data_IF_883531269035
#
_entry.id   IF_883531269035
#
_cell.length_a   1.000
_cell.length_b   1.000
_cell.length_c   1.000
_cell.angle_alpha   90.00
_cell.angle_beta   90.00
_cell.angle_gamma   90.00
#
_symmetry.space_group_name_H-M   'P 1'
#
loop_
_entity.id
_entity.type
_entity.pdbx_description
1 polymer ?
#
# COMPACT_ATOMS: atom_id res chain seq x y z
N UNK A 1 0.72 -8.74 3.49
CA UNK A 1 -0.68 -7.84 3.92
C UNK A 1 -1.37 -8.16 5.01
N UNK A 2 -1.27 -7.13 6.09
CA UNK A 2 -2.52 -7.28 7.16
C UNK A 2 -3.19 -5.74 7.44
N UNK A 3 -4.17 -6.05 7.57
CA UNK A 3 -5.54 -5.21 8.44
C UNK A 3 -5.25 -5.28 9.33
N UNK A 4 -5.02 -4.42 10.34
CA UNK A 4 -5.77 -3.61 11.76
C UNK A 4 -6.88 -3.09 12.09
N UNK A 5 -8.06 -3.40 12.26
CA UNK A 5 -8.88 -2.83 12.69
C UNK A 5 -9.00 -2.05 13.92
N UNK A 6 -8.44 -2.19 14.96
CA UNK A 6 -8.36 -1.91 16.20
C UNK A 6 -7.43 -0.80 16.11
N UNK A 7 -6.23 -0.43 15.21
CA UNK A 7 -5.64 0.65 15.33
C UNK A 7 -5.72 1.41 13.53
N UNK A 8 -6.55 1.10 13.10
CA UNK A 8 -6.69 1.32 11.58
C UNK A 8 -5.73 1.42 10.35
N UNK A 9 -5.04 0.51 10.84
CA UNK A 9 -3.44 0.24 10.21
C UNK A 9 -3.55 -0.70 9.15
N UNK A 10 -2.80 -0.49 7.96
CA UNK A 10 -2.51 -1.54 6.64
C UNK A 10 -0.97 -1.46 7.29
N UNK A 11 -0.46 -3.08 7.47
CA UNK A 11 0.78 -3.39 7.47
C UNK A 11 0.84 -4.18 5.91
N UNK A 12 1.80 -3.14 5.09
CA UNK A 12 1.64 -3.43 3.62
C UNK A 12 3.07 -4.36 3.04
N UNK A 13 3.78 -4.55 4.29
CA UNK A 13 5.14 -5.42 3.90
C UNK A 13 6.31 -4.52 2.24
N UNK A 14 6.39 -5.33 1.79
CA UNK A 14 7.02 -5.10 -0.03
C UNK A 14 5.80 -4.48 -0.55
N UNK A 15 4.20 -4.51 -0.51
CA UNK A 15 3.86 -4.80 -1.70
C UNK A 15 3.88 -3.25 -1.68
N UNK A 16 3.95 -2.47 -0.68
CA UNK A 16 3.99 -0.54 -0.75
C UNK A 16 5.07 0.17 -0.12
N UNK A 17 5.62 0.69 -1.12
CA UNK A 17 6.94 1.16 0.05
C UNK A 17 6.59 2.82 -0.16
N UNK A 18 7.25 3.63 0.37
CA UNK A 18 7.56 5.12 0.81
C UNK A 18 9.05 5.55 0.47
N UNK A 19 9.43 6.21 -0.22
CA UNK A 19 10.73 6.52 -0.27
C UNK A 19 10.87 7.95 -0.74
N UNK A 20 9.78 8.33 -0.15
CA UNK A 20 9.83 9.93 0.41
C UNK A 20 8.87 10.68 -0.82
N UNK A 21 8.56 9.98 -1.54
CA UNK A 21 7.85 10.66 -2.65
C UNK A 21 5.95 10.30 -2.33
N UNK A 22 6.08 9.12 -1.65
CA UNK A 22 4.64 8.72 -1.01
C UNK A 22 4.37 7.33 -1.37
N UNK A 23 3.84 6.62 -1.16
CA UNK A 23 3.55 5.41 -1.70
C UNK A 23 3.28 4.88 -3.05
N UNK A 24 4.09 3.74 -3.31
CA UNK A 24 3.95 3.22 -4.83
C UNK A 24 4.24 1.83 -4.39
N UNK A 25 3.81 1.01 -5.58
CA UNK A 25 3.71 -0.21 -6.01
C UNK A 25 4.96 -0.32 -6.53
N UNK A 26 6.27 -1.19 -5.56
CA UNK A 26 7.33 -1.42 -6.23
C UNK A 26 7.56 -2.20 -7.63
N UNK A 27 7.47 -2.11 -8.51
CA UNK A 27 7.55 -2.43 -9.93
C UNK A 27 8.58 -3.46 -10.17
N UNK A 28 9.93 -3.25 -9.75
CA UNK A 28 11.17 -3.65 -10.34
C UNK A 28 10.92 -4.93 -9.08
N UNK A 29 10.00 -5.22 -8.29
CA UNK A 29 10.50 -6.06 -6.94
C UNK A 29 9.41 -7.51 -7.06
N UNK A 30 8.53 -7.18 -8.19
CA UNK A 30 7.48 -7.90 -8.32
C UNK A 30 7.47 -9.09 -9.36
N UNK A 31 6.89 -10.30 -9.15
CA UNK A 31 7.67 -11.21 -9.61
C UNK A 31 6.99 -11.53 -11.28
N UNK A 32 7.81 -12.21 -12.73
CA UNK A 32 7.13 -12.09 -13.55
C UNK A 32 5.80 -12.64 -13.44
N UNK A 33 5.42 -12.03 -14.60
CA UNK A 33 3.82 -11.85 -14.81
C UNK A 33 3.14 -10.93 -14.20
N UNK A 34 4.00 -10.71 -12.98
CA UNK A 34 2.57 -10.05 -11.94
C UNK A 34 2.90 -7.87 -12.39
N UNK A 35 1.70 -7.27 -12.70
CA UNK A 35 2.09 -6.03 -13.03
C UNK A 35 1.62 -5.31 -11.82
N UNK A 36 2.07 -4.15 -11.89
CA UNK A 36 1.51 -2.67 -11.24
C UNK A 36 0.43 -2.95 -10.65
N UNK A 37 -0.59 -2.85 -11.96
CA UNK A 37 -1.71 -2.77 -11.83
C UNK A 37 -2.98 -3.98 -11.36
N UNK A 38 -2.12 -5.35 -11.51
CA UNK A 38 -3.05 -6.06 -10.73
C UNK A 38 -2.70 -5.98 -9.52
N UNK A 39 -1.56 -5.55 -8.72
CA UNK A 39 -1.27 -5.13 -7.07
C UNK A 39 -1.84 -4.16 -6.54
N UNK A 40 -2.49 -3.17 -7.98
CA UNK A 40 -3.54 -2.12 -7.21
C UNK A 40 -4.83 -2.69 -7.72
N UNK A 41 -5.12 -3.21 -8.18
CA UNK A 41 -6.46 -3.56 -8.24
C UNK A 41 -6.66 -4.56 -7.11
N UNK A 42 -5.86 -5.48 -6.78
CA UNK A 42 -5.87 -6.08 -5.76
C UNK A 42 -6.34 -5.81 -4.21
N UNK A 43 -5.47 -4.68 -4.19
CA UNK A 43 -5.60 -3.64 -3.20
C UNK A 43 -6.47 -2.85 -2.86
N UNK A 44 -6.99 -2.32 -4.01
CA UNK A 44 -8.21 -1.36 -3.79
C UNK A 44 -9.25 -1.58 -3.11
N UNK A 45 -9.55 -2.80 -2.55
CA UNK A 45 -10.93 -3.14 -1.83
C UNK A 45 -10.44 -2.77 -0.14
N UNK A 46 -8.92 -2.15 0.63
CA UNK A 46 -8.24 -1.15 1.29
C UNK A 46 -9.15 -0.36 1.31
N UNK A 47 -10.08 0.29 0.03
CA UNK A 47 -9.89 2.27 0.75
C UNK A 47 -11.55 1.80 1.05
N UNK A 48 -12.48 0.63 1.24
CA UNK A 48 -13.52 0.71 1.59
C UNK A 48 -13.44 0.28 2.95
N UNK A 49 -11.58 0.47 3.59
CA UNK A 49 -11.73 0.31 4.93
C UNK A 49 -11.38 1.80 5.13
N UNK A 50 -11.51 1.95 7.05
CA UNK A 50 -11.53 3.00 7.62
C UNK A 50 -9.97 3.19 7.85
N UNK A 51 -9.29 2.75 6.66
CA UNK A 51 -7.37 3.42 6.84
C UNK A 51 -7.35 4.56 7.14
N UNK A 52 -6.44 4.61 8.22
CA UNK A 52 -5.79 5.93 8.69
C UNK A 52 -4.28 5.73 8.40
N UNK A 53 -3.98 4.96 8.51
CA UNK A 53 -2.05 4.07 8.46
C UNK A 53 -1.80 3.56 7.37
N UNK A 54 -0.80 3.42 7.20
CA UNK A 54 -0.51 2.57 6.50
C UNK A 54 1.42 2.65 6.34
N UNK A 55 1.83 1.15 6.89
CA UNK A 55 3.06 0.79 7.30
C UNK A 55 4.00 0.07 6.24
N UNK A 56 4.23 0.66 5.81
CA UNK A 56 5.28 0.25 4.27
C UNK A 56 6.72 -0.30 5.46
N UNK A 57 6.95 -1.97 4.92
CA UNK A 57 8.30 -2.69 5.44
C UNK A 57 9.67 -1.42 4.77
N UNK A 58 9.68 -1.00 4.31
CA UNK A 58 10.42 0.00 3.47
C UNK A 58 9.98 1.47 3.76
N UNK A 59 10.46 2.17 4.27
CA UNK A 59 10.20 3.57 4.48
C UNK A 59 9.30 4.22 5.34
N UNK A 60 8.40 5.54 5.33
CA UNK A 60 8.14 5.88 6.20
C UNK A 60 6.55 5.31 6.19
N UNK A 61 5.79 5.48 7.62
CA UNK A 61 3.99 5.53 7.28
C UNK A 61 3.91 6.30 6.76
N UNK A 62 2.49 6.43 6.27
CA UNK A 62 1.68 7.05 5.13
C UNK A 62 0.04 7.36 5.79
N UNK A 63 -0.39 7.99 5.29
CA UNK A 63 -1.48 8.28 5.47
C UNK A 63 -2.24 7.70 4.14
N UNK A 64 -3.75 7.81 4.62
CA UNK A 64 -4.93 7.17 3.64
C UNK A 64 -4.93 8.08 1.99
N UNK A 65 -4.46 9.21 2.47
CA UNK A 65 -4.74 10.41 0.99
C UNK A 65 -3.47 9.21 0.41
N UNK A 66 -2.11 9.18 0.53
CA UNK A 66 -1.03 8.04 0.11
C UNK A 66 -1.75 7.26 -0.58
N UNK A 67 -2.15 6.59 -0.02
CA UNK A 67 -2.72 5.15 -0.37
C UNK A 67 -3.85 5.36 -1.25
N UNK A 68 -4.78 6.68 -1.24
CA UNK A 68 -5.79 6.71 -2.50
C UNK A 68 -4.83 7.15 -3.60
N UNK A 69 -3.94 7.92 -3.38
CA UNK A 69 -3.30 8.32 -4.45
C UNK A 69 -2.22 7.15 -5.29
N UNK A 70 -2.06 6.44 -4.46
CA UNK A 70 -1.09 5.09 -4.90
C UNK A 70 -2.11 4.00 -5.94
N UNK A 71 -3.38 3.88 -5.72
CA UNK A 71 -4.37 2.99 -5.97
C UNK A 71 -5.36 3.68 -7.13
N UNK A 72 -5.33 5.11 -6.84
CA UNK A 72 -5.66 5.43 -7.93
C UNK A 72 -5.86 5.05 -9.45
#
# INVERSE_FOLDING_TARGET
MLWSERIRAVIAGDTLINLGNGLEIPASWLPEGVTVEQVATGLRPLLDKPVEIVLPTHGEPADRAALERALA
#
